data_IF_964947960512
#
_entry.id   IF_964947960512
#
_cell.length_a   1.000
_cell.length_b   1.000
_cell.length_c   1.000
_cell.angle_alpha   90.00
_cell.angle_beta   90.00
_cell.angle_gamma   90.00
#
_symmetry.space_group_name_H-M   'P 1'
#
loop_
_entity.id
_entity.type
_entity.pdbx_description
1 polymer ?
#
# COMPACT_ATOMS: atom_id res chain seq x y z
N UNK A 1 -15.40 4.95 -26.89
CA UNK A 1 -14.82 3.04 -25.72
C UNK A 1 -12.85 3.84 -25.74
N UNK A 2 -11.98 4.13 -26.18
CA UNK A 2 -10.82 4.51 -25.92
C UNK A 2 -10.66 5.55 -24.98
N UNK A 3 -11.80 6.55 -24.52
CA UNK A 3 -12.03 7.47 -23.54
C UNK A 3 -12.31 7.25 -22.17
N UNK A 4 -12.67 5.80 -21.51
CA UNK A 4 -12.90 5.01 -20.94
C UNK A 4 -12.13 4.68 -19.96
N UNK A 5 -10.81 3.70 -21.08
CA UNK A 5 -10.00 3.34 -20.61
C UNK A 5 -8.57 4.45 -19.68
N UNK A 6 -8.62 5.39 -20.40
CA UNK A 6 -7.21 6.69 -20.25
C UNK A 6 -7.92 7.26 -18.74
N UNK A 7 -9.44 7.13 -18.60
CA UNK A 7 -10.07 7.41 -17.17
C UNK A 7 -9.99 6.71 -16.39
N UNK A 8 -10.05 5.29 -16.15
CA UNK A 8 -9.94 4.39 -15.28
C UNK A 8 -8.25 4.10 -14.68
N UNK A 9 -7.50 4.15 -16.23
CA UNK A 9 -6.26 4.32 -15.46
C UNK A 9 -5.33 5.86 -14.67
N UNK A 10 -6.26 6.75 -15.18
CA UNK A 10 -5.54 7.58 -14.20
C UNK A 10 -6.67 7.77 -12.95
N UNK A 11 -7.54 7.37 -12.59
CA UNK A 11 -8.08 7.43 -11.39
C UNK A 11 -7.73 6.44 -10.79
N UNK A 12 -7.36 4.86 -11.10
CA UNK A 12 -5.83 3.90 -10.04
C UNK A 12 -5.02 4.75 -9.75
N UNK A 13 -4.10 5.27 -10.85
CA UNK A 13 -2.86 5.47 -10.31
C UNK A 13 -2.80 6.63 -8.56
N UNK A 14 -4.38 7.54 -9.09
CA UNK A 14 -4.82 8.59 -8.02
C UNK A 14 -4.93 7.84 -6.93
N UNK A 15 -5.84 6.35 -6.76
CA UNK A 15 -5.87 5.92 -5.48
C UNK A 15 -4.93 5.25 -5.06
N UNK A 16 -3.77 4.26 -5.98
CA UNK A 16 -2.92 4.21 -5.26
C UNK A 16 -2.26 5.10 -4.73
N UNK A 17 -1.71 6.20 -5.36
CA UNK A 17 -0.71 7.07 -4.75
C UNK A 17 -1.70 8.01 -3.64
N UNK A 18 -3.04 8.46 -3.33
CA UNK A 18 -3.34 8.46 -2.33
C UNK A 18 -3.34 7.87 -1.14
N UNK A 19 -3.72 6.30 -1.19
CA UNK A 19 -3.26 5.40 -0.70
C UNK A 19 -1.97 5.38 0.12
N UNK A 20 -0.32 5.74 -0.84
CA UNK A 20 0.46 6.09 -0.31
C UNK A 20 0.99 7.04 0.31
N UNK A 21 0.38 8.23 0.10
CA UNK A 21 0.74 9.55 0.87
C UNK A 21 -0.03 9.71 1.89
N UNK A 22 -0.99 8.64 2.36
CA UNK A 22 -1.87 8.44 3.41
C UNK A 22 -1.10 7.80 5.03
N UNK A 23 -0.63 6.66 4.42
CA UNK A 23 0.16 6.13 5.51
C UNK A 23 1.51 6.45 5.50
N UNK A 24 2.47 7.20 4.14
CA UNK A 24 3.40 8.06 4.68
C UNK A 24 3.06 8.77 5.70
N UNK A 25 1.99 9.56 5.53
CA UNK A 25 1.61 10.93 6.59
C UNK A 25 2.04 10.36 7.79
N UNK A 26 0.93 9.40 8.33
CA UNK A 26 0.25 8.62 8.93
C UNK A 26 1.53 8.58 10.04
N UNK A 27 2.19 7.67 9.26
CA UNK A 27 3.51 7.01 9.67
C UNK A 27 5.20 7.99 10.41
N UNK A 28 4.49 9.03 9.50
CA UNK A 28 5.24 10.60 9.93
C UNK A 28 5.44 11.01 11.42
N UNK A 29 4.06 11.22 11.54
CA UNK A 29 3.36 11.55 12.48
C UNK A 29 3.65 10.69 13.94
N UNK A 30 3.44 9.54 13.76
CA UNK A 30 3.44 8.34 14.22
C UNK A 30 4.94 8.48 15.10
N UNK A 31 5.76 8.10 14.11
CA UNK A 31 7.15 8.62 14.23
C UNK A 31 8.10 9.76 15.00
N UNK A 32 7.27 10.71 14.89
CA UNK A 32 7.46 12.01 15.72
C UNK A 32 7.03 11.59 17.23
N UNK A 33 5.57 11.57 17.43
CA UNK A 33 5.25 11.27 18.56
C UNK A 33 6.14 10.49 19.46
N UNK A 34 6.18 8.94 19.04
CA UNK A 34 7.45 8.10 19.25
C UNK A 34 8.39 9.31 19.94
N UNK A 35 9.01 9.45 19.08
CA UNK A 35 10.30 10.01 19.40
C UNK A 35 10.22 10.82 20.81
N UNK A 36 9.15 11.93 20.70
CA UNK A 36 9.05 13.20 21.96
C UNK A 36 8.18 12.29 23.16
N UNK A 37 7.64 11.04 23.09
CA UNK A 37 7.41 10.57 24.41
C UNK A 37 7.71 9.01 24.55
N UNK A 38 8.52 8.75 23.69
CA UNK A 38 9.67 6.99 24.05
C UNK A 38 11.01 7.28 24.07
N UNK A 39 11.47 7.44 22.81
CA UNK A 39 12.78 7.43 22.74
C UNK A 39 13.33 8.51 23.01
N UNK A 40 12.90 9.85 23.46
CA UNK A 40 14.09 10.78 23.90
C UNK A 40 13.90 11.05 25.55
N UNK A 41 13.15 10.24 26.14
CA UNK A 41 12.59 10.49 27.95
C UNK A 41 13.84 9.41 28.06
N UNK A 42 14.07 8.27 27.32
CA UNK A 42 14.50 6.74 27.33
C UNK A 42 16.29 7.09 26.85
N UNK A 43 16.66 8.27 26.34
CA UNK A 43 17.78 8.19 26.07
C UNK A 43 18.51 7.51 25.01
N UNK A 44 17.37 6.84 23.97
CA UNK A 44 17.76 5.93 23.07
C UNK A 44 18.79 6.49 22.10
N UNK A 45 19.57 5.64 21.76
CA UNK A 45 20.59 5.72 20.56
C UNK A 45 19.74 6.75 18.99
N UNK A 46 20.29 7.74 18.67
CA UNK A 46 19.73 8.73 17.61
C UNK A 46 19.35 7.45 16.35
N UNK A 47 20.52 6.44 16.85
CA UNK A 47 20.43 5.88 15.01
C UNK A 47 18.96 4.79 15.19
N UNK A 48 18.69 4.23 16.24
CA UNK A 48 17.70 3.36 16.50
C UNK A 48 16.24 3.86 16.07
N UNK A 49 16.11 5.18 16.56
CA UNK A 49 15.33 6.33 16.16
C UNK A 49 15.06 6.18 14.97
N UNK A 50 16.10 6.76 13.75
CA UNK A 50 16.12 6.77 12.64
C UNK A 50 15.96 6.10 11.86
N UNK A 51 16.26 4.60 12.17
CA UNK A 51 15.91 3.34 11.56
C UNK A 51 14.35 2.88 11.96
N UNK A 52 13.71 3.56 12.95
CA UNK A 52 12.64 3.15 12.95
C UNK A 52 11.44 4.10 12.50
N UNK A 53 12.00 5.52 12.10
CA UNK A 53 11.67 6.10 11.79
C UNK A 53 11.18 6.35 10.29
N UNK A 54 12.33 5.84 9.63
CA UNK A 54 12.19 5.79 8.16
C UNK A 54 11.72 4.41 7.67
N UNK A 55 11.58 3.24 8.53
CA UNK A 55 11.46 2.13 8.19
C UNK A 55 10.15 2.36 8.31
N UNK A 56 8.81 2.59 9.20
CA UNK A 56 8.03 2.20 9.92
C UNK A 56 6.89 3.50 9.04
N UNK A 57 7.47 4.47 8.65
CA UNK A 57 7.05 5.59 8.06
C UNK A 57 6.80 5.14 6.45
N UNK A 58 7.75 4.66 6.09
CA UNK A 58 7.73 3.62 4.36
C UNK A 58 7.02 2.51 4.32
N UNK A 59 6.89 1.63 6.03
CA UNK A 59 6.22 0.95 5.75
C UNK A 59 4.55 0.63 5.72
N UNK A 60 4.11 1.79 6.44
CA UNK A 60 2.57 2.63 5.98
C UNK A 60 2.33 2.63 4.99
N UNK A 61 2.85 3.43 4.35
CA UNK A 61 3.12 3.70 2.59
C UNK A 61 2.90 2.57 1.78
N UNK A 62 3.63 1.67 2.48
CA UNK A 62 3.51 0.27 1.73
C UNK A 62 2.18 -0.49 2.09
N UNK A 63 2.17 -0.53 2.88
CA UNK A 63 0.52 -1.63 3.71
C UNK A 63 -0.58 -0.83 2.90
N UNK A 64 -0.72 0.79 3.61
CA UNK A 64 -1.88 1.46 2.59
C UNK A 64 -1.66 1.93 0.99
N UNK A 65 -0.90 1.58 0.22
CA UNK A 65 -0.88 1.21 -1.29
C UNK A 65 -1.30 -0.45 -1.53
N UNK A 66 -1.17 -1.23 -0.72
CA UNK A 66 -1.41 -2.63 -0.72
C UNK A 66 -3.10 -2.42 -0.62
N UNK A 67 -3.32 -1.78 0.59
CA UNK A 67 -4.82 -1.68 0.79
C UNK A 67 -6.29 -0.80 -0.21
N UNK A 68 -5.28 0.20 -0.45
CA UNK A 68 -5.48 0.83 -1.81
C UNK A 68 -5.86 0.19 -3.19
N UNK A 69 -4.92 -0.72 -3.44
CA UNK A 69 -4.94 -1.83 -4.77
C UNK A 69 -6.19 -2.67 -4.41
N UNK A 70 -5.99 -3.75 -2.60
CA UNK A 70 -7.05 -4.49 -2.63
C UNK A 70 -8.74 -3.43 -3.12
N UNK A 71 -8.64 -2.65 -2.58
CA UNK A 71 -9.84 -1.43 -2.29
C UNK A 71 -10.01 -1.30 -4.10
N UNK A 72 -9.17 -0.78 -4.55
CA UNK A 72 -9.33 -0.63 -6.31
C UNK A 72 -10.59 -1.78 -6.74
N UNK A 73 -9.59 -2.52 -6.62
CA UNK A 73 -9.52 -4.51 -7.32
C UNK A 73 -11.11 -4.98 -7.32
N UNK A 74 -11.69 -4.57 -5.77
CA UNK A 74 -12.85 -5.10 -5.15
C UNK A 74 -13.83 -3.88 -5.45
N UNK A 75 -14.17 -2.73 -5.66
CA UNK A 75 -14.85 -1.84 -5.98
C UNK A 75 -14.89 -2.01 -7.94
N UNK A 76 -13.81 -1.69 -8.62
CA UNK A 76 -14.02 -1.89 -9.80
C UNK A 76 -13.47 -2.64 -10.51
N UNK A 77 -13.46 -3.46 -9.96
CA UNK A 77 -13.23 -5.09 -10.39
C UNK A 77 -13.02 -5.50 -11.90
N UNK A 78 -11.90 -5.04 -12.93
CA UNK A 78 -11.86 -4.39 -14.04
C UNK A 78 -12.01 -6.30 -15.35
N UNK A 79 -12.00 -6.85 -14.32
CA UNK A 79 -12.49 -8.11 -15.35
C UNK A 79 -13.96 -8.42 -15.07
N UNK A 80 -14.47 -8.40 -14.47
CA UNK A 80 -15.97 -8.49 -14.79
C UNK A 80 -17.02 -7.19 -14.97
N UNK A 81 -17.39 -7.31 -15.81
CA UNK A 81 -18.55 -6.22 -16.33
C UNK A 81 -19.95 -6.45 -15.84
N UNK A 82 -19.78 -7.74 -14.81
CA UNK A 82 -21.06 -7.85 -14.58
C UNK A 82 -20.87 -7.20 -12.73
N UNK A 83 -19.69 -6.71 -12.51
CA UNK A 83 -19.51 -6.79 -11.24
C UNK A 83 -20.02 -5.14 -10.46
N UNK A 84 -21.10 -5.63 -9.52
CA UNK A 84 -21.76 -4.94 -8.55
C UNK A 84 -21.12 -3.97 -8.22
N UNK A 85 -20.74 -2.62 -7.60
CA UNK A 85 -20.30 -2.38 -6.51
C UNK A 85 -20.50 -2.44 -5.69
N UNK A 86 -19.88 -3.04 -4.35
CA UNK A 86 -20.66 -3.01 -3.02
C UNK A 86 -21.47 -1.51 -3.10
N UNK A 87 -22.63 -2.73 -2.24
CA UNK A 87 -23.71 -1.86 -2.15
C UNK A 87 -24.17 -0.66 -0.94
N UNK A 88 -23.58 -1.82 -0.16
CA UNK A 88 -24.12 -1.39 1.11
C UNK A 88 -22.46 -1.07 1.95
N UNK A 89 -22.62 -0.04 3.46
CA UNK A 89 -22.01 0.73 3.92
C UNK A 89 -21.09 -0.98 5.05
N UNK A 90 -21.91 -1.96 5.32
CA UNK A 90 -21.32 -2.79 6.09
C UNK A 90 -20.45 -3.47 5.53
N UNK A 91 -20.26 -3.66 4.35
CA UNK A 91 -19.01 -4.14 3.28
C UNK A 91 -17.71 -3.40 2.96
N UNK A 92 -17.72 -2.09 2.52
CA UNK A 92 -17.16 -0.82 2.70
C UNK A 92 -16.25 -1.36 4.16
N UNK A 93 -16.77 -1.45 5.15
CA UNK A 93 -16.37 -1.01 6.34
C UNK A 93 -15.74 -3.15 7.06
N UNK A 94 -16.01 -3.56 6.76
CA UNK A 94 -15.83 -4.72 6.79
C UNK A 94 -14.12 -4.95 5.88
N UNK A 95 -14.01 -4.79 4.67
CA UNK A 95 -12.79 -4.71 4.00
C UNK A 95 -11.91 -3.34 4.66
N UNK A 96 -12.53 -2.46 4.84
CA UNK A 96 -11.63 -1.32 5.86
C UNK A 96 -10.53 -2.33 6.91
N UNK A 97 -11.54 -2.84 8.10
CA UNK A 97 -11.53 -3.29 9.09
C UNK A 97 -10.05 -4.49 9.00
N UNK A 98 -10.70 -5.47 7.81
CA UNK A 98 -9.90 -6.44 8.03
C UNK A 98 -8.29 -5.53 7.47
N UNK A 99 -8.46 -4.77 6.22
CA UNK A 99 -7.10 -4.09 6.00
C UNK A 99 -6.14 -3.69 7.29
N UNK A 100 -6.79 -2.63 8.40
CA UNK A 100 -6.68 -2.28 9.65
C UNK A 100 -5.92 -3.27 10.06
N UNK A 101 -6.80 -3.89 10.54
CA UNK A 101 -5.99 -5.71 11.30
C UNK A 101 -4.64 -6.08 11.07
N UNK A 102 -4.99 -6.41 9.27
CA UNK A 102 -3.71 -6.98 8.89
C UNK A 102 -2.43 -5.69 9.00
N UNK A 103 -2.59 -4.48 8.62
CA UNK A 103 -1.55 -4.06 8.83
C UNK A 103 -1.29 -3.53 10.68
N UNK A 104 -1.92 -3.34 11.34
CA UNK A 104 -1.89 -3.46 12.45
C UNK A 104 -0.44 -4.78 13.67
N UNK A 105 -1.68 -5.68 12.66
CA UNK A 105 -0.85 -6.97 12.84
C UNK A 105 1.03 -6.91 12.06
N UNK A 106 0.79 -6.62 10.77
CA UNK A 106 2.37 -6.46 10.36
C UNK A 106 3.32 -5.19 11.18
N UNK A 107 2.26 -4.47 11.35
CA UNK A 107 3.37 -3.32 12.38
C UNK A 107 3.78 -4.24 13.38
N UNK A 108 2.67 -4.66 14.36
CA UNK A 108 3.28 -5.24 15.65
C UNK A 108 4.73 -6.10 15.42
N UNK A 109 4.25 -6.75 14.32
CA UNK A 109 5.38 -7.74 13.71
C UNK A 109 7.04 -7.33 13.61
N UNK A 110 6.43 -5.66 13.23
CA UNK A 110 7.91 -5.45 12.82
C UNK A 110 8.55 -5.31 13.94
N UNK A 111 7.70 -4.58 14.76
CA UNK A 111 8.62 -3.93 15.78
C UNK A 111 9.36 -5.22 16.99
N UNK A 112 8.42 -6.19 16.87
CA UNK A 112 9.21 -7.29 17.40
C UNK A 112 9.60 -7.85 16.72
N UNK A 113 9.77 -8.19 15.89
CA UNK A 113 11.09 -8.31 14.92
C UNK A 113 12.55 -7.40 15.35
N UNK A 114 12.54 -6.46 15.18
CA UNK A 114 13.50 -5.53 15.13
C UNK A 114 14.06 -5.80 16.33
N UNK A 115 12.77 -5.76 17.27
CA UNK A 115 13.71 -5.91 18.87
C UNK A 115 14.08 -6.82 19.05
N UNK A 116 13.96 -8.24 18.49
CA UNK A 116 14.27 -9.47 18.57
C UNK A 116 15.93 -10.04 17.81
N UNK A 117 15.62 -9.37 16.44
CA UNK A 117 16.42 -9.49 15.68
C UNK A 117 16.48 -8.96 14.37
N UNK A 118 17.63 -7.98 14.34
CA UNK A 118 17.50 -6.85 13.20
C UNK A 118 17.32 -7.64 12.10
N UNK A 119 18.22 -8.43 11.51
CA UNK A 119 18.13 -9.23 10.19
C UNK A 119 16.27 -9.62 9.99
N UNK A 120 15.44 -10.14 11.01
CA UNK A 120 14.49 -10.72 10.63
C UNK A 120 13.56 -9.33 10.44
N UNK A 121 13.57 -8.22 10.95
CA UNK A 121 12.86 -6.77 10.74
C UNK A 121 13.31 -6.37 9.58
N UNK A 122 14.40 -6.43 8.72
CA UNK A 122 15.03 -6.02 7.47
C UNK A 122 14.06 -7.33 6.45
N UNK A 123 14.49 -8.32 6.76
CA UNK A 123 13.83 -9.26 6.02
C UNK A 123 12.19 -9.41 5.64
N UNK A 124 11.64 -8.49 6.94
CA UNK A 124 9.89 -8.64 6.45
C UNK A 124 9.88 -7.04 5.89
N UNK A 125 10.78 -6.27 5.83
CA UNK A 125 10.49 -4.92 5.40
C UNK A 125 10.60 -4.97 3.83
N UNK A 126 11.86 -5.97 3.73
CA UNK A 126 12.23 -6.33 2.04
C UNK A 126 11.17 -6.84 1.68
N UNK A 127 10.21 -8.13 1.86
CA UNK A 127 8.90 -8.78 1.44
C UNK A 127 7.79 -7.59 1.70
N UNK A 128 7.36 -6.45 2.28
CA UNK A 128 6.56 -5.93 2.19
C UNK A 128 7.03 -4.85 0.88
N UNK A 129 7.95 -4.72 0.84
CA UNK A 129 8.83 -3.75 -0.40
C UNK A 129 8.80 -4.35 -1.31
N UNK A 130 9.15 -5.29 -1.44
CA UNK A 130 8.73 -6.40 -2.73
C UNK A 130 7.58 -6.89 -2.98
N UNK A 131 6.95 -7.07 -2.08
CA UNK A 131 5.05 -7.17 -2.40
C UNK A 131 4.27 -6.37 -3.17
N UNK A 132 4.79 -4.94 -2.33
CA UNK A 132 4.37 -3.30 -2.64
C UNK A 132 4.28 -3.14 -4.19
N UNK A 133 5.60 -3.13 -4.42
CA UNK A 133 6.44 -3.59 -5.57
C UNK A 133 5.66 -4.05 -7.01
N UNK A 134 5.65 -5.55 -6.45
CA UNK A 134 4.90 -6.48 -6.90
C UNK A 134 3.25 -6.67 -7.63
N UNK A 135 2.41 -5.87 -6.92
CA UNK A 135 1.23 -5.45 -6.50
C UNK A 135 1.43 -4.17 -7.57
N UNK A 136 1.97 -2.68 -7.77
CA UNK A 136 2.32 -1.87 -8.37
C UNK A 136 2.61 -2.23 -9.80
N UNK A 137 3.34 -3.50 -10.14
CA UNK A 137 3.61 -3.63 -11.24
C UNK A 137 2.94 -4.54 -11.89
N UNK A 138 1.81 -5.79 -11.16
CA UNK A 138 1.14 -6.75 -11.89
C UNK A 138 -0.18 -5.90 -12.24
N UNK A 139 -0.80 -5.03 -11.60
CA UNK A 139 -1.38 -4.29 -12.15
C UNK A 139 -1.02 -3.54 -13.92
N UNK A 140 -0.30 -3.52 -13.86
CA UNK A 140 0.44 -2.39 -15.23
C UNK A 140 0.45 -3.55 -16.07
N UNK A 141 0.34 -4.78 -15.81
CA UNK A 141 0.66 -6.01 -17.27
C UNK A 141 -0.23 -6.32 -18.22
N UNK A 142 -1.42 -5.92 -18.00
CA UNK A 142 -2.39 -6.20 -18.49
C UNK A 142 -2.80 -5.58 -20.20
N UNK A 143 -2.17 -4.48 -20.19
CA UNK A 143 -2.41 -3.43 -21.40
C UNK A 143 -1.40 -3.22 -22.32
N UNK A 144 -0.26 -3.46 -22.16
CA UNK A 144 1.09 -3.57 -23.22
C UNK A 144 0.87 -5.10 -24.32
N UNK A 145 0.20 -5.74 -23.82
CA UNK A 145 0.40 -6.73 -24.59
C UNK A 145 -1.06 -6.93 -25.72
N UNK A 146 -1.67 -5.79 -25.43
CA UNK A 146 -3.17 -5.86 -25.97
C UNK A 146 -3.28 -4.58 -26.97
N UNK A 147 -2.13 -4.07 -26.95
CA UNK A 147 -1.92 -2.63 -27.94
C UNK A 147 -1.31 -2.87 -29.42
N UNK A 148 -0.46 -4.17 -29.34
CA UNK A 148 0.04 -5.20 -30.67
C UNK A 148 -0.77 -5.64 -31.62
N UNK A 149 -1.88 -5.72 -31.60
CA UNK A 149 -3.09 -6.74 -32.04
C UNK A 149 -4.19 -5.46 -33.17
N UNK A 150 -3.90 -4.25 -33.09
CA UNK A 150 -4.74 -3.34 -33.09
C UNK A 150 -3.61 -2.02 -34.22
N UNK A 151 -2.32 -2.50 -34.49
CA UNK A 151 -1.85 -1.81 -35.66
C UNK A 151 -2.20 -2.68 -36.94
N UNK A 152 -3.22 -2.77 -37.46
CA UNK A 152 -3.40 -3.69 -38.66
C UNK A 152 -4.57 -3.01 -39.50
N UNK A 153 -4.92 -1.67 -39.57
CA UNK A 153 -6.04 -1.19 -40.55
C UNK A 153 -5.84 0.40 -41.08
N UNK A 154 -4.75 0.35 -41.70
CA UNK A 154 -4.60 1.43 -42.70
C UNK A 154 -5.57 1.71 -43.83
N UNK A 155 -6.09 2.40 -44.18
CA UNK A 155 -6.55 2.46 -45.42
C UNK A 155 -8.39 2.38 -45.40
#
# INVERSE_FOLDING_TARGET
>A
MFMANCAGEGRRKNVLFTGAMSGLGFGIVEGVLYHSQMYQPLEMPLSIYMLRFFSVAMLHGCWTVISAACFYHLTENPDDKSHNPPTDIFEYTFLILISVIASMTLHSLYNVLVSRSFFLGLLMAWLTVFITVRVYYSQQEPENLRGTDSAGCST
#
